data_IF_814569434791
#
_entry.id   IF_814569434791
#
_cell.length_a   1.000
_cell.length_b   1.000
_cell.length_c   1.000
_cell.angle_alpha   90.00
_cell.angle_beta   90.00
_cell.angle_gamma   90.00
#
_symmetry.space_group_name_H-M   'P 1'
#
loop_
_entity.id
_entity.type
_entity.pdbx_description
1 polymer ?
#
# COMPACT_ATOMS: atom_id res chain seq x y z
N UNK A 1 2.03 -0.13 6.56
CA UNK A 1 2.04 1.59 7.21
C UNK A 1 2.83 1.12 8.54
N UNK A 2 3.74 1.57 8.90
CA UNK A 2 4.03 2.14 10.39
C UNK A 2 3.11 2.61 11.33
N UNK A 3 2.97 2.81 12.36
CA UNK A 3 1.56 3.50 13.13
C UNK A 3 2.09 4.53 13.78
N UNK A 4 1.50 5.61 13.04
CA UNK A 4 1.78 7.18 13.66
C UNK A 4 2.01 7.80 14.55
N UNK A 5 1.48 6.29 15.97
CA UNK A 5 1.54 6.57 17.28
C UNK A 5 3.10 6.66 17.53
N UNK A 6 3.52 6.11 16.95
CA UNK A 6 5.04 5.04 17.37
C UNK A 6 6.58 5.98 17.01
N UNK A 7 5.84 7.05 15.46
CA UNK A 7 7.09 8.00 15.19
C UNK A 7 7.96 8.41 15.69
N UNK A 8 7.35 8.97 16.80
CA UNK A 8 8.64 9.78 18.19
C UNK A 8 9.02 9.21 18.46
N UNK A 9 8.60 8.23 19.19
CA UNK A 9 9.46 7.08 20.14
C UNK A 9 10.59 6.37 19.46
N UNK A 10 10.33 5.63 18.13
CA UNK A 10 10.77 4.76 17.47
C UNK A 10 11.83 5.29 16.33
N UNK A 11 11.87 6.79 16.84
CA UNK A 11 12.69 7.75 15.72
C UNK A 11 13.96 7.17 15.74
N UNK A 12 14.89 6.47 16.02
CA UNK A 12 15.60 6.29 15.55
C UNK A 12 16.01 5.00 15.20
N UNK A 13 15.11 4.32 15.10
CA UNK A 13 14.73 2.71 14.47
C UNK A 13 14.41 3.33 13.23
N UNK A 14 13.55 3.74 13.23
CA UNK A 14 12.70 4.26 11.67
C UNK A 14 14.00 4.72 10.64
N UNK A 15 14.72 5.97 11.38
CA UNK A 15 15.74 6.41 10.25
C UNK A 15 17.02 5.44 10.45
N UNK A 16 17.26 4.48 11.22
CA UNK A 16 18.15 3.49 10.69
C UNK A 16 17.33 2.13 10.02
N UNK A 17 16.74 1.86 9.84
CA UNK A 17 15.66 1.13 8.83
C UNK A 17 16.08 1.73 7.58
N UNK A 18 15.66 3.33 7.46
CA UNK A 18 15.85 3.68 6.47
C UNK A 18 16.91 3.63 5.68
N UNK A 19 18.07 3.98 6.63
CA UNK A 19 19.20 4.54 6.54
C UNK A 19 19.93 2.99 5.49
N UNK A 20 19.56 1.94 6.52
CA UNK A 20 19.80 0.59 6.25
C UNK A 20 19.27 0.27 4.55
N UNK A 21 18.22 0.69 4.22
CA UNK A 21 17.28 0.55 2.73
C UNK A 21 18.05 1.57 2.07
N UNK A 22 18.78 2.27 1.60
CA UNK A 22 18.81 3.44 1.60
C UNK A 22 17.58 4.63 0.82
N UNK A 23 16.55 4.37 1.88
CA UNK A 23 15.63 5.44 1.51
C UNK A 23 15.87 6.58 2.52
N UNK A 24 15.53 7.64 2.04
CA UNK A 24 15.27 9.02 2.72
C UNK A 24 13.76 9.46 2.83
N UNK A 25 13.74 9.74 4.05
CA UNK A 25 12.55 10.10 4.24
C UNK A 25 12.19 11.48 4.83
N UNK A 26 10.93 11.89 4.97
CA UNK A 26 10.33 13.47 5.97
C UNK A 26 9.90 12.81 7.15
N UNK A 27 11.01 11.98 8.38
CA UNK A 27 10.31 12.26 9.67
C UNK A 27 9.56 12.89 9.92
N UNK A 28 10.22 14.02 10.17
CA UNK A 28 9.17 15.46 10.92
C UNK A 28 8.37 15.85 10.43
N UNK A 29 8.37 15.98 9.35
CA UNK A 29 6.93 16.01 8.04
C UNK A 29 5.50 15.32 8.62
N UNK A 30 6.55 14.00 9.10
CA UNK A 30 5.14 13.34 9.17
C UNK A 30 4.44 13.03 10.64
N UNK A 31 5.74 13.36 11.69
CA UNK A 31 5.62 13.58 13.28
C UNK A 31 4.45 15.02 13.09
N UNK A 32 4.79 16.06 12.64
CA UNK A 32 4.10 17.23 12.38
C UNK A 32 2.70 16.98 12.09
N UNK A 33 2.46 16.30 11.18
CA UNK A 33 1.28 15.76 10.43
C UNK A 33 0.51 15.00 11.42
N UNK A 34 0.81 13.82 12.47
CA UNK A 34 0.76 12.97 13.07
C UNK A 34 -0.04 14.60 14.46
N UNK A 35 0.82 15.35 14.63
CA UNK A 35 0.26 16.30 15.34
C UNK A 35 -1.01 17.13 15.02
N UNK A 36 -0.44 17.49 13.84
CA UNK A 36 -1.83 18.46 13.42
C UNK A 36 -3.06 17.11 13.04
N UNK A 37 -3.48 16.44 12.76
CA UNK A 37 -4.42 15.54 13.43
C UNK A 37 -4.94 15.02 14.48
N UNK A 38 -4.20 14.87 15.45
CA UNK A 38 -4.53 14.82 16.97
C UNK A 38 -4.96 16.02 17.17
N UNK A 39 -4.93 17.46 16.98
CA UNK A 39 -5.48 18.84 16.93
C UNK A 39 -6.49 19.10 16.37
N UNK A 40 -6.79 18.77 15.12
CA UNK A 40 -8.00 19.00 14.73
C UNK A 40 -9.13 17.77 15.48
N UNK A 41 -8.88 16.49 15.09
CA UNK A 41 -9.35 15.14 16.42
C UNK A 41 -10.25 15.91 17.76
N UNK A 42 -9.21 16.83 18.30
CA UNK A 42 -9.19 17.34 19.57
C UNK A 42 -10.75 18.74 19.51
N UNK A 43 -10.79 19.25 18.20
CA UNK A 43 -11.30 20.40 17.88
C UNK A 43 -12.45 19.73 17.39
N UNK A 44 -12.98 18.62 16.65
CA UNK A 44 -13.57 17.88 16.50
C UNK A 44 -14.72 17.54 17.64
N UNK A 45 -13.69 17.20 18.27
CA UNK A 45 -14.57 16.71 19.92
C UNK A 45 -14.81 17.92 20.83
N UNK A 46 -14.03 18.73 21.01
CA UNK A 46 -14.93 20.25 21.39
C UNK A 46 -16.25 20.55 20.62
N UNK A 47 -16.42 20.91 19.70
CA UNK A 47 -17.09 21.91 18.48
C UNK A 47 -18.59 20.39 18.82
N UNK A 48 -18.57 19.32 19.29
CA UNK A 48 -19.95 18.54 19.14
C UNK A 48 -19.56 18.15 20.74
N UNK A 49 -18.89 18.84 21.49
CA UNK A 49 -19.24 18.69 22.74
C UNK A 49 -20.13 19.68 23.34
N UNK A 50 -19.80 20.94 23.01
CA UNK A 50 -20.18 22.54 22.63
C UNK A 50 -21.87 22.21 22.00
N UNK A 51 -21.79 21.75 20.87
CA UNK A 51 -23.39 21.39 20.05
C UNK A 51 -24.28 20.24 20.96
N UNK A 52 -23.63 19.57 21.69
CA UNK A 52 -24.57 18.16 22.40
C UNK A 52 -24.90 19.12 23.89
N UNK A 53 -23.85 20.35 24.74
CA UNK A 53 -24.46 21.07 25.52
C UNK A 53 -25.68 21.95 25.07
N UNK A 54 -25.45 22.50 24.30
CA UNK A 54 -26.23 23.64 23.14
C UNK A 54 -27.66 22.79 23.07
N UNK A 55 -27.99 21.80 22.73
CA UNK A 55 -29.00 21.04 22.33
C UNK A 55 -29.98 20.53 23.53
N UNK A 56 -29.00 19.89 25.21
CA UNK A 56 -29.25 20.02 26.34
C UNK A 56 -30.40 21.50 26.45
N UNK A 57 -29.70 22.10 26.46
CA UNK A 57 -30.19 23.76 27.04
C UNK A 57 -31.44 24.08 26.54
N UNK A 58 -32.06 23.69 25.11
CA UNK A 58 -33.05 23.29 24.47
C UNK A 58 -33.86 22.86 24.97
N UNK A 59 -34.25 21.92 26.22
CA UNK A 59 -34.98 21.68 27.41
C UNK A 59 -35.78 22.42 28.16
N UNK A 60 -35.56 23.89 28.21
CA UNK A 60 -36.37 24.69 29.02
C UNK A 60 -37.41 25.20 28.34
N UNK A 61 -38.32 25.98 29.14
CA UNK A 61 -39.38 26.74 28.13
C UNK A 61 -38.38 28.26 27.96
N UNK A 62 -39.16 28.35 26.95
CA UNK A 62 -38.15 29.34 26.19
C UNK A 62 -39.69 30.26 25.40
N UNK A 63 -39.49 31.84 25.31
CA UNK A 63 -39.99 32.43 24.48
C UNK A 63 -39.92 32.17 23.30
N UNK A 64 -40.71 33.26 22.01
CA UNK A 64 -40.89 32.52 21.02
C UNK A 64 -38.84 33.56 20.14
N UNK A 65 -38.69 34.17 21.05
CA UNK A 65 -37.58 35.39 20.67
C UNK A 65 -36.34 34.23 21.06
N UNK A 66 -36.22 33.97 22.23
CA UNK A 66 -35.55 32.76 22.68
C UNK A 66 -35.50 32.02 22.29
N UNK A 67 -36.20 31.06 21.57
CA UNK A 67 -36.31 29.88 20.90
C UNK A 67 -35.33 30.27 19.08
N UNK A 68 -36.06 31.29 18.43
CA UNK A 68 -35.26 31.43 17.29
C UNK A 68 -33.81 31.78 17.42
N UNK A 69 -33.25 32.43 18.67
CA UNK A 69 -31.78 32.77 18.75
C UNK A 69 -31.09 31.11 19.28
N UNK A 70 -31.86 30.58 20.29
CA UNK A 70 -31.32 29.23 20.00
C UNK A 70 -31.13 28.44 18.99
N UNK A 71 -31.86 28.02 18.00
CA UNK A 71 -31.86 27.53 16.90
C UNK A 71 -30.94 28.20 15.38
N UNK A 72 -30.67 29.55 15.79
CA UNK A 72 -29.73 30.15 15.19
C UNK A 72 -28.43 29.72 15.60
N UNK A 73 -27.90 29.82 16.48
CA UNK A 73 -26.65 29.32 17.53
C UNK A 73 -26.49 27.66 17.40
N UNK A 74 -27.81 27.11 17.20
CA UNK A 74 -27.44 25.62 16.78
C UNK A 74 -26.90 25.11 15.54
N UNK A 75 -27.73 26.09 14.46
CA UNK A 75 -27.28 26.07 13.42
C UNK A 75 -25.26 26.58 13.25
N UNK A 76 -25.06 27.81 13.82
CA UNK A 76 -24.24 27.70 13.92
C UNK A 76 -22.82 26.66 14.08
N UNK A 77 -23.45 26.03 15.85
CA UNK A 77 -22.68 25.18 15.91
C UNK A 77 -22.79 23.97 15.17
N UNK A 78 -23.17 24.12 13.96
CA UNK A 78 -23.27 22.46 13.54
C UNK A 78 -22.30 22.78 12.17
N UNK A 79 -22.10 24.13 11.98
CA UNK A 79 -21.64 24.59 10.62
C UNK A 79 -20.30 24.73 11.02
N UNK A 80 -19.94 24.86 12.46
CA UNK A 80 -18.51 24.52 13.13
C UNK A 80 -18.41 23.00 13.73
N UNK A 81 -18.97 22.06 13.59
CA UNK A 81 -18.76 21.14 13.53
C UNK A 81 -18.27 20.44 12.26
N UNK A 82 -18.98 21.00 11.03
CA UNK A 82 -18.60 20.85 9.58
C UNK A 82 -17.33 21.14 9.55
N UNK A 83 -17.07 22.59 10.08
CA UNK A 83 -15.80 22.87 9.23
C UNK A 83 -14.28 22.02 9.97
N UNK A 84 -14.40 21.80 10.98
CA UNK A 84 -13.57 20.90 12.02
C UNK A 84 -13.57 19.53 11.75
N UNK A 85 -14.75 19.00 10.77
CA UNK A 85 -14.41 17.71 9.83
C UNK A 85 -13.97 17.59 9.01
N UNK A 86 -14.29 18.69 7.99
CA UNK A 86 -13.25 19.07 6.66
C UNK A 86 -11.75 19.19 7.12
N UNK A 87 -11.46 19.99 8.18
CA UNK A 87 -10.41 20.10 8.53
C UNK A 87 -9.50 19.06 9.09
N UNK A 88 -10.49 18.36 9.66
CA UNK A 88 -9.58 16.77 10.45
C UNK A 88 -9.44 15.39 8.80
N UNK A 89 -9.96 15.39 7.99
CA UNK A 89 -9.75 14.82 7.11
C UNK A 89 -8.85 15.41 6.15
N UNK A 90 -8.88 17.41 6.13
CA UNK A 90 -7.13 17.54 5.17
C UNK A 90 -6.39 16.92 5.88
N UNK A 91 -6.45 16.82 6.86
CA UNK A 91 -4.98 16.59 7.99
C UNK A 91 -4.33 14.89 8.24
N UNK A 92 -5.92 14.63 8.23
CA UNK A 92 -5.66 13.11 7.45
C UNK A 92 -4.95 12.54 6.00
N UNK A 93 -5.49 13.27 5.39
CA UNK A 93 -5.20 13.19 3.83
C UNK A 93 -3.15 13.46 3.53
N UNK A 94 -3.14 14.59 4.68
CA UNK A 94 -1.71 15.10 4.90
C UNK A 94 -0.71 14.16 5.23
N UNK A 95 -0.93 13.38 6.66
CA UNK A 95 -0.77 12.46 7.45
C UNK A 95 -0.15 11.39 6.72
N UNK A 96 -1.31 11.00 5.62
CA UNK A 96 -1.09 9.69 4.85
C UNK A 96 0.10 9.61 3.76
N UNK A 97 -0.02 10.99 3.01
CA UNK A 97 1.07 11.80 2.02
C UNK A 97 2.85 11.45 2.95
N UNK A 98 2.56 11.77 4.01
CA UNK A 98 4.09 11.20 5.04
C UNK A 98 4.23 10.16 5.45
N UNK A 99 3.58 9.35 5.32
CA UNK A 99 3.35 7.86 6.22
C UNK A 99 3.74 7.13 4.98
N UNK A 100 2.88 7.07 4.06
CA UNK A 100 3.56 6.15 2.43
C UNK A 100 4.38 5.76 2.17
N UNK A 101 5.64 7.07 2.26
CA UNK A 101 6.77 6.52 1.56
C UNK A 101 7.41 6.25 2.52
N UNK A 102 6.85 5.66 4.09
CA UNK A 102 7.80 5.22 5.19
C UNK A 102 7.83 3.72 4.83
N UNK A 103 8.86 3.20 4.84
CA UNK A 103 8.98 2.20 4.67
C UNK A 103 8.80 1.06 5.76
N UNK A 104 8.17 -0.33 5.47
CA UNK A 104 8.27 -1.45 6.71
C UNK A 104 10.10 -1.71 7.41
N UNK A 105 10.12 -1.92 8.49
CA UNK A 105 11.06 -2.17 9.23
C UNK A 105 12.41 -2.97 8.62
N UNK A 106 13.61 -3.16 7.96
CA UNK A 106 14.41 -3.77 8.01
C UNK A 106 14.32 -4.79 9.41
N UNK A 107 14.70 -6.58 8.77
CA UNK A 107 14.81 -7.18 9.79
C UNK A 107 16.21 -7.17 10.04
N UNK A 108 16.49 -7.54 11.57
CA UNK A 108 18.03 -7.28 11.93
C UNK A 108 19.21 -8.21 11.25
N UNK A 109 18.94 -9.37 10.42
CA UNK A 109 19.71 -10.40 9.13
C UNK A 109 19.55 -9.49 8.19
N UNK A 110 19.06 -9.26 7.44
CA UNK A 110 19.54 -8.65 5.91
C UNK A 110 20.43 -7.70 6.06
N UNK A 111 21.14 -8.09 4.97
CA UNK A 111 22.28 -7.90 4.96
C UNK A 111 22.25 -6.46 4.69
N UNK A 112 23.20 -5.34 5.24
CA UNK A 112 23.38 -3.84 4.57
C UNK A 112 24.35 -3.72 2.96
N UNK A 113 23.49 -2.97 2.52
CA UNK A 113 24.18 -2.66 1.29
C UNK A 113 23.41 -2.91 -0.31
N UNK A 114 24.10 -3.37 -1.31
CA UNK A 114 23.51 -3.50 -2.62
C UNK A 114 23.25 -5.28 -2.81
N UNK A 115 23.17 -5.23 -4.17
CA UNK A 115 22.83 -6.80 -4.81
C UNK A 115 24.03 -7.53 -4.55
N UNK A 116 25.25 -6.79 -4.72
CA UNK A 116 26.69 -7.57 -4.44
C UNK A 116 26.52 -8.19 -2.84
N UNK A 117 26.15 -7.66 -1.73
CA UNK A 117 25.99 -7.93 -0.17
C UNK A 117 24.92 -9.25 -0.13
N UNK A 118 24.48 -9.92 -1.20
CA UNK A 118 23.40 -10.69 -0.99
C UNK A 118 24.29 -12.09 -0.45
N UNK A 119 23.48 -12.91 0.55
CA UNK A 119 24.70 -13.88 0.57
C UNK A 119 23.72 -14.99 0.32
N UNK A 120 23.95 -16.06 -0.27
CA UNK A 120 23.49 -17.49 -0.61
C UNK A 120 23.23 -18.16 0.53
N UNK A 121 22.51 -18.34 1.00
CA UNK A 121 21.60 -19.45 1.91
C UNK A 121 21.70 -20.76 1.63
N UNK A 122 21.15 -20.96 0.88
CA UNK A 122 21.64 -22.41 0.24
C UNK A 122 21.31 -22.88 -1.24
N UNK A 123 22.45 -23.55 -1.83
CA UNK A 123 22.51 -24.34 -3.04
C UNK A 123 21.70 -25.59 -3.28
N UNK A 124 20.92 -26.27 -3.68
CA UNK A 124 19.93 -27.37 -4.13
C UNK A 124 19.97 -27.68 -6.04
N UNK A 125 21.36 -29.06 -5.49
CA UNK A 125 21.26 -29.04 -7.23
C UNK A 125 22.53 -28.68 -8.04
N UNK A 126 23.09 -29.35 -8.68
CA UNK A 126 24.28 -28.99 -9.61
C UNK A 126 23.90 -28.50 -10.62
N UNK A 127 24.31 -27.38 -11.71
CA UNK A 127 24.52 -26.81 -12.79
C UNK A 127 24.61 -27.80 -13.50
N UNK A 128 23.75 -28.36 -15.15
CA UNK A 128 23.93 -29.60 -15.72
C UNK A 128 24.90 -29.08 -16.24
N UNK A 129 25.77 -30.25 -16.85
CA UNK A 129 26.96 -30.23 -18.07
C UNK A 129 26.37 -31.06 -19.33
N UNK A 130 26.51 -29.50 -20.08
CA UNK A 130 26.70 -30.10 -21.07
C UNK A 130 27.67 -29.99 -22.31
N UNK A 131 27.69 -31.33 -23.10
CA UNK A 131 28.72 -31.67 -23.63
C UNK A 131 28.70 -31.11 -25.40
N UNK A 132 27.73 -29.65 -25.66
CA UNK A 132 27.52 -28.67 -26.82
C UNK A 132 27.83 -27.76 -25.77
N UNK A 133 27.57 -26.52 -26.92
CA UNK A 133 27.66 -25.04 -26.96
C UNK A 133 25.87 -25.07 -26.38
N UNK A 134 25.03 -24.55 -25.41
CA UNK A 134 24.03 -24.55 -25.00
C UNK A 134 23.39 -22.86 -25.53
N UNK A 135 22.12 -23.42 -26.07
CA UNK A 135 21.61 -22.03 -26.57
C UNK A 135 20.49 -21.52 -25.49
N UNK A 136 20.43 -20.29 -25.33
CA UNK A 136 19.87 -19.72 -24.51
C UNK A 136 18.38 -19.94 -24.65
N UNK A 137 17.30 -19.49 -23.99
CA UNK A 137 15.76 -19.56 -23.75
C UNK A 137 15.25 -19.07 -25.22
N UNK A 138 16.05 -18.41 -25.89
CA UNK A 138 15.69 -17.48 -26.76
C UNK A 138 15.95 -18.36 -28.27
N UNK A 139 17.30 -18.41 -27.97
CA UNK A 139 17.51 -19.78 -29.62
C UNK A 139 16.69 -21.01 -29.43
N UNK A 140 16.73 -21.59 -28.25
CA UNK A 140 15.67 -22.57 -28.19
C UNK A 140 14.01 -22.41 -28.37
N UNK A 141 13.65 -21.44 -28.04
CA UNK A 141 12.33 -21.41 -28.78
C UNK A 141 12.06 -21.00 -30.25
N UNK A 142 13.05 -19.96 -30.66
CA UNK A 142 13.24 -19.91 -32.13
C UNK A 142 13.14 -21.04 -32.89
N UNK A 143 14.38 -21.95 -32.40
CA UNK A 143 14.19 -23.36 -33.10
C UNK A 143 12.96 -24.27 -32.80
N UNK A 144 12.33 -24.23 -31.84
CA UNK A 144 10.90 -24.54 -31.38
C UNK A 144 9.83 -23.80 -32.23
N UNK A 145 9.76 -22.99 -33.28
CA UNK A 145 8.57 -21.79 -33.58
C UNK A 145 7.95 -21.91 -32.39
N UNK A 146 8.69 -21.67 -30.68
CA UNK A 146 7.73 -21.35 -29.44
C UNK A 146 7.50 -19.69 -29.06
N UNK A 147 7.64 -18.82 -30.27
CA UNK A 147 7.23 -17.60 -29.29
C UNK A 147 7.42 -16.60 -30.29
N UNK A 148 6.24 -15.78 -30.52
CA UNK A 148 6.13 -14.95 -31.81
C UNK A 148 6.55 -13.46 -30.93
N UNK A 149 7.26 -13.10 -30.95
CA UNK A 149 7.84 -11.36 -31.06
C UNK A 149 7.16 -10.18 -31.48
N UNK A 150 7.38 -10.66 -33.03
CA UNK A 150 7.22 -9.91 -33.93
C UNK A 150 5.34 -9.29 -33.59
N UNK A 151 4.66 -10.50 -33.82
CA UNK A 151 3.19 -10.00 -33.64
C UNK A 151 3.15 -9.30 -32.00
N UNK A 152 3.40 -9.47 -31.24
CA UNK A 152 3.25 -9.86 -30.06
C UNK A 152 3.43 -7.95 -29.69
N UNK A 153 4.53 -7.43 -30.07
CA UNK A 153 4.85 -6.41 -30.66
C UNK A 153 3.99 -5.50 -30.84
N UNK A 154 3.70 -6.02 -32.15
CA UNK A 154 2.67 -5.07 -33.23
C UNK A 154 0.87 -4.76 -32.29
N UNK A 155 1.06 -5.86 -31.38
CA UNK A 155 -0.53 -5.58 -30.49
C UNK A 155 -0.46 -4.86 -29.33
N UNK A 156 0.41 -4.93 -28.69
CA UNK A 156 0.99 -4.42 -26.90
C UNK A 156 2.42 -3.74 -27.13
N UNK A 157 3.36 -3.70 -28.10
CA UNK A 157 4.42 -2.80 -28.03
C UNK A 157 5.67 -3.74 -27.24
N UNK A 158 6.92 -3.39 -27.15
CA UNK A 158 7.81 -4.04 -26.88
C UNK A 158 7.73 -4.62 -25.34
N UNK A 159 8.85 -5.60 -25.24
CA UNK A 159 9.01 -6.52 -24.19
C UNK A 159 7.39 -7.50 -23.86
N UNK A 160 6.63 -7.52 -24.85
CA UNK A 160 5.40 -9.22 -24.70
C UNK A 160 5.69 -9.72 -25.83
N UNK A 161 5.01 -10.86 -25.88
CA UNK A 161 5.43 -12.24 -26.29
C UNK A 161 3.96 -13.01 -26.48
N UNK A 162 3.99 -13.64 -27.84
CA UNK A 162 2.90 -14.76 -28.08
C UNK A 162 3.63 -16.15 -28.11
N UNK A 163 3.17 -17.22 -27.06
CA UNK A 163 3.49 -18.38 -27.21
C UNK A 163 2.96 -19.14 -28.17
N UNK A 164 3.35 -20.38 -28.32
CA UNK A 164 2.94 -21.19 -29.84
C UNK A 164 3.62 -22.40 -29.03
N UNK A 165 2.43 -23.33 -29.98
CA UNK A 165 2.75 -24.83 -30.17
C UNK A 165 3.09 -25.49 -28.65
N UNK A 166 4.04 -26.12 -28.93
CA UNK A 166 4.10 -27.02 -27.48
C UNK A 166 3.97 -26.49 -25.85
N UNK A 167 4.66 -24.74 -26.50
CA UNK A 167 5.21 -23.97 -25.26
C UNK A 167 4.16 -23.23 -24.80
N UNK A 168 2.44 -23.31 -25.28
CA UNK A 168 1.20 -22.87 -24.85
C UNK A 168 1.11 -23.99 -23.90
N UNK A 169 0.89 -25.52 -24.41
CA UNK A 169 0.56 -26.67 -23.62
C UNK A 169 1.83 -26.72 -22.25
N UNK A 170 3.07 -26.52 -22.12
CA UNK A 170 3.88 -26.81 -21.51
C UNK A 170 3.25 -25.38 -20.22
N UNK A 171 3.08 -24.28 -20.72
CA UNK A 171 2.86 -23.03 -19.79
C UNK A 171 1.20 -23.39 -19.09
N UNK A 172 0.57 -23.98 -19.59
CA UNK A 172 -0.76 -24.46 -19.12
C UNK A 172 -0.04 -25.48 -18.18
N UNK A 173 0.41 -26.48 -18.14
CA UNK A 173 0.83 -27.99 -17.55
C UNK A 173 1.24 -27.34 -16.25
N UNK A 174 2.84 -26.08 -16.61
CA UNK A 174 3.50 -25.70 -15.16
C UNK A 174 2.42 -25.41 -14.38
N UNK A 175 1.56 -23.90 -14.74
CA UNK A 175 0.26 -23.35 -14.14
C UNK A 175 -0.16 -24.34 -13.28
N UNK A 176 -0.46 -25.55 -13.92
CA UNK A 176 -1.41 -26.76 -12.99
C UNK A 176 -0.71 -27.48 -12.16
N UNK A 177 0.71 -27.79 -12.32
CA UNK A 177 1.23 -28.37 -11.61
C UNK A 177 1.89 -28.06 -10.17
N UNK A 178 2.07 -25.92 -10.15
CA UNK A 178 2.23 -25.47 -9.59
C UNK A 178 0.88 -25.45 -8.48
N UNK A 179 -0.65 -25.00 -9.14
CA UNK A 179 -1.71 -25.14 -8.16
C UNK A 179 -1.55 -26.52 -7.31
N UNK A 180 -1.51 -27.35 -8.33
CA UNK A 180 -1.57 -29.11 -7.19
C UNK A 180 -0.62 -29.08 -6.30
N UNK A 181 0.11 -28.99 -5.91
CA UNK A 181 1.34 -28.36 -5.37
C UNK A 181 0.84 -27.70 -3.66
N UNK A 182 0.29 -26.52 -4.39
CA UNK A 182 -0.17 -25.68 -3.47
C UNK A 182 -1.38 -26.26 -2.83
N UNK A 183 -2.53 -27.08 -3.22
CA UNK A 183 -3.57 -27.34 -2.57
C UNK A 183 -3.51 -28.92 -1.89
N UNK A 184 -1.78 -29.51 -2.65
CA UNK A 184 -1.83 -30.29 -1.62
C UNK A 184 -1.30 -30.21 -0.01
N UNK A 185 -0.77 -28.93 -0.01
CA UNK A 185 0.14 -28.09 1.21
C UNK A 185 -0.89 -27.48 1.64
N UNK A 186 -2.33 -27.45 1.29
CA UNK A 186 -3.66 -26.99 2.11
C UNK A 186 -4.21 -25.88 1.59
N UNK A 187 -3.34 -25.16 0.63
CA UNK A 187 -3.99 -23.42 0.31
C UNK A 187 -5.32 -24.10 -0.49
N UNK A 188 -6.07 -22.73 -0.08
CA UNK A 188 -7.21 -22.83 -1.18
C UNK A 188 -6.90 -21.98 -2.51
N UNK A 189 -7.22 -22.80 -3.88
CA UNK A 189 -7.53 -21.67 -4.76
C UNK A 189 -8.56 -20.49 -5.29
N UNK A 190 -8.29 -19.72 -6.16
CA UNK A 190 -9.06 -18.46 -6.34
C UNK A 190 -8.57 -18.30 -7.59
N UNK A 191 -9.54 -17.98 -8.35
CA UNK A 191 -9.41 -17.39 -9.34
C UNK A 191 -9.69 -15.69 -9.22
N UNK A 192 -8.98 -14.89 -9.68
CA UNK A 192 -9.17 -13.53 -9.23
C UNK A 192 -8.89 -12.40 -10.41
N UNK A 193 -9.90 -11.45 -10.21
CA UNK A 193 -9.86 -10.40 -11.68
C UNK A 193 -8.24 -10.05 -11.53
N UNK A 194 -7.90 -9.54 -12.77
CA UNK A 194 -6.66 -8.93 -13.36
C UNK A 194 -6.64 -6.88 -13.07
N UNK A 195 -7.79 -6.52 -13.10
CA UNK A 195 -7.66 -5.56 -12.31
C UNK A 195 -8.30 -4.87 -11.19
N UNK A 196 -7.97 -4.10 -10.41
CA UNK A 196 -8.10 -3.98 -9.06
C UNK A 196 -8.65 -2.34 -8.92
N UNK A 197 -9.54 -1.91 -7.84
CA UNK A 197 -9.97 -0.62 -7.52
C UNK A 197 -8.34 -0.10 -6.58
N UNK A 198 -8.09 2.13 -6.93
CA UNK A 198 -6.65 1.92 -6.69
C UNK A 198 -6.11 2.04 -5.18
N UNK A 199 -7.14 1.94 -4.18
CA UNK A 199 -7.10 1.79 -2.38
C UNK A 199 -6.62 0.64 -2.96
N UNK A 200 -7.28 -0.76 -3.43
CA UNK A 200 -6.69 -1.91 -2.86
C UNK A 200 -4.85 -2.23 -3.11
N UNK A 201 -4.67 -1.26 -4.81
CA UNK A 201 -3.34 -1.34 -5.11
C UNK A 201 -2.00 -0.47 -4.33
N UNK A 202 -2.66 0.28 -3.54
CA UNK A 202 -2.18 1.14 -2.26
C UNK A 202 -1.94 0.78 -1.25
N UNK A 203 -3.08 -0.17 -0.69
CA UNK A 203 -3.08 -1.13 0.33
C UNK A 203 -1.98 -2.24 0.10
N UNK A 204 -1.46 -2.65 -0.76
CA UNK A 204 -0.42 -3.07 -0.55
C UNK A 204 1.01 -2.95 -1.18
N UNK A 205 1.30 -1.26 -0.86
CA UNK A 205 1.99 -0.61 -1.42
C UNK A 205 3.07 -0.49 -2.65
N UNK A 206 1.39 -0.06 -3.36
CA UNK A 206 1.98 0.15 -4.93
C UNK A 206 1.24 2.11 -4.90
N UNK A 207 2.52 2.79 -4.92
CA UNK A 207 2.26 4.14 -4.69
C UNK A 207 3.05 4.56 -5.73
#
# INVERSE_FOLDING_TARGET
MLDARDLEERREDILESCRRRGVTVDLDAAIAAHGRVQAAQTAVNDANRLRNEHQKSGQRKMDDAEREAHTAEGRRLKEAVGRHEEELASARGELERHLDPLPNFIHPDVPVGGEEDFRELRRVGEPTPFDFDPLDHLGVAARLDAIDFENAAKVAGQKFYYLKNDAVLLELALQRFALDVLIAEGFTPYVTPDLARPEIVAGLGYN
#
